data_IF_040003723274
#
_entry.id   IF_040003723274
#
_cell.length_a   1.000
_cell.length_b   1.000
_cell.length_c   1.000
_cell.angle_alpha   90.00
_cell.angle_beta   90.00
_cell.angle_gamma   90.00
#
_symmetry.space_group_name_H-M   'P 1'
#
loop_
_entity.id
_entity.type
_entity.pdbx_description
1 polymer ?
#
# COMPACT_ATOMS: atom_id res chain seq x y z
N UNK A 1 -13.54 23.45 20.43
CA UNK A 1 -15.11 23.15 19.11
C UNK A 1 -16.28 22.66 20.10
N UNK A 2 -17.32 23.16 19.48
CA UNK A 2 -18.89 22.43 20.23
C UNK A 2 -18.92 21.01 20.09
N UNK A 3 -19.06 20.08 20.64
CA UNK A 3 -19.62 18.62 19.92
C UNK A 3 -20.97 18.68 19.42
N UNK A 4 -20.66 18.09 18.08
CA UNK A 4 -21.57 18.07 17.33
C UNK A 4 -22.11 19.24 16.79
N UNK A 5 -21.05 20.09 16.12
CA UNK A 5 -20.91 21.48 15.46
C UNK A 5 -20.61 20.80 14.15
N UNK A 6 -21.47 21.82 13.21
CA UNK A 6 -20.97 21.95 11.83
C UNK A 6 -19.54 22.44 11.57
N UNK A 7 -18.69 23.07 12.28
CA UNK A 7 -17.51 23.20 12.46
C UNK A 7 -16.74 21.91 13.07
N UNK A 8 -17.06 21.11 13.97
CA UNK A 8 -16.36 20.14 14.12
C UNK A 8 -16.93 18.89 12.75
N UNK A 9 -18.43 18.70 12.30
CA UNK A 9 -17.88 17.99 11.16
C UNK A 9 -17.36 18.36 9.92
N UNK A 10 -16.73 19.22 9.72
CA UNK A 10 -16.13 19.75 8.46
C UNK A 10 -14.65 19.73 8.89
N UNK A 11 -14.39 19.69 10.27
CA UNK A 11 -13.07 19.56 10.77
C UNK A 11 -12.86 18.10 10.49
N UNK A 12 -13.58 17.02 11.03
CA UNK A 12 -13.42 15.69 10.88
C UNK A 12 -13.49 15.04 9.42
N UNK A 13 -14.23 15.68 8.79
CA UNK A 13 -14.49 15.39 7.17
C UNK A 13 -13.20 15.92 6.47
N UNK A 14 -12.86 16.84 7.03
CA UNK A 14 -11.27 17.20 6.55
C UNK A 14 -10.45 16.37 6.68
N UNK A 15 -10.16 16.04 7.87
CA UNK A 15 -9.09 14.69 8.59
C UNK A 15 -9.47 13.37 8.08
N UNK A 16 -10.74 12.82 7.74
CA UNK A 16 -10.60 11.58 7.17
C UNK A 16 -10.24 11.50 5.70
N UNK A 17 -10.78 12.84 4.73
CA UNK A 17 -10.75 12.86 3.67
C UNK A 17 -8.83 12.84 3.14
N UNK A 18 -8.44 13.98 3.74
CA UNK A 18 -7.08 14.16 3.36
C UNK A 18 -6.61 13.64 4.55
N UNK A 19 -6.46 12.41 4.93
CA UNK A 19 -5.08 11.50 5.63
C UNK A 19 -4.37 10.32 4.58
N UNK A 20 -2.94 11.06 5.06
CA UNK A 20 -1.86 9.92 4.71
C UNK A 20 -1.29 8.56 5.21
N UNK A 21 -1.99 9.09 7.09
CA UNK A 21 -1.33 8.06 7.80
C UNK A 21 -2.39 7.89 8.72
N UNK A 22 -1.84 7.89 10.16
CA UNK A 22 -2.62 8.12 11.39
C UNK A 22 -2.93 9.52 11.62
N UNK A 23 -4.19 9.66 12.28
CA UNK A 23 -4.17 11.08 12.90
C UNK A 23 -3.83 10.96 14.26
N UNK A 24 -3.43 11.68 14.42
CA UNK A 24 -2.69 12.17 15.39
C UNK A 24 -3.76 13.20 16.60
N UNK A 25 -4.12 12.44 17.74
CA UNK A 25 -4.55 13.60 18.30
C UNK A 25 -4.48 13.66 19.92
N UNK A 26 -4.41 14.95 20.84
CA UNK A 26 -4.05 14.97 21.51
C UNK A 26 -4.95 15.12 23.10
N UNK A 27 -4.89 14.24 24.15
CA UNK A 27 -6.32 14.59 25.11
C UNK A 27 -5.42 14.35 26.56
N UNK A 28 -5.97 15.12 27.31
CA UNK A 28 -5.88 14.58 28.74
C UNK A 28 -6.28 13.33 29.38
N UNK A 29 -5.58 12.89 29.78
CA UNK A 29 -6.05 11.76 30.36
C UNK A 29 -5.60 11.90 32.03
N UNK A 30 -5.74 10.81 32.86
CA UNK A 30 -5.15 10.06 33.75
C UNK A 30 -4.12 9.21 33.59
N UNK A 31 -3.15 9.12 34.64
CA UNK A 31 -2.63 8.29 34.81
C UNK A 31 -2.95 6.55 34.88
N UNK A 32 -2.77 5.48 33.73
CA UNK A 32 -3.06 4.04 34.37
C UNK A 32 -2.56 3.63 35.51
N UNK A 33 -3.20 2.88 36.46
CA UNK A 33 -3.05 2.25 37.64
C UNK A 33 -1.49 1.17 37.32
N UNK A 34 -1.34 0.68 36.29
CA UNK A 34 0.64 0.32 35.60
C UNK A 34 1.10 1.79 35.91
N UNK A 35 0.92 3.01 35.08
CA UNK A 35 1.97 3.97 35.12
C UNK A 35 2.19 4.37 36.81
N UNK A 36 1.19 4.55 37.25
CA UNK A 36 1.59 4.63 39.37
C UNK A 36 2.22 3.93 39.90
N UNK A 37 2.37 2.44 39.43
CA UNK A 37 3.01 1.68 40.31
C UNK A 37 4.50 0.75 39.80
N UNK A 38 5.15 1.61 38.99
CA UNK A 38 6.48 1.67 37.93
C UNK A 38 7.56 2.09 39.00
N UNK A 39 8.43 1.18 39.36
CA UNK A 39 9.33 0.78 39.98
C UNK A 39 10.57 2.34 39.79
N UNK A 40 10.25 2.97 38.38
CA UNK A 40 11.33 3.87 37.93
C UNK A 40 10.57 4.34 36.90
N UNK A 41 10.42 5.75 37.14
CA UNK A 41 9.89 6.69 36.32
C UNK A 41 8.05 6.98 36.81
N UNK A 42 7.91 6.68 37.59
CA UNK A 42 6.45 6.58 38.60
C UNK A 42 6.18 8.08 38.41
N UNK A 43 4.98 7.79 38.00
CA UNK A 43 4.17 9.30 37.64
C UNK A 43 3.27 9.52 38.97
N UNK A 44 3.04 10.87 39.18
CA UNK A 44 2.09 11.24 40.04
C UNK A 44 0.69 11.34 39.43
N UNK A 45 -0.54 10.89 40.74
CA UNK A 45 -1.88 10.94 39.73
C UNK A 45 -2.54 12.30 39.74
N UNK A 46 -1.55 12.97 38.19
CA UNK A 46 -2.16 14.33 38.02
C UNK A 46 -2.76 14.12 36.45
N UNK A 47 -3.46 14.96 35.81
CA UNK A 47 -3.68 14.95 34.75
C UNK A 47 -2.89 14.97 33.79
N UNK A 48 -2.32 14.34 32.92
CA UNK A 48 -1.14 14.16 31.83
C UNK A 48 -2.24 14.40 30.43
N UNK A 49 -1.35 15.83 29.65
CA UNK A 49 -1.55 15.20 28.47
C UNK A 49 -1.00 14.65 27.76
N UNK A 50 -1.76 13.73 26.53
CA UNK A 50 -1.00 13.06 25.79
C UNK A 50 -0.96 13.30 24.59
N UNK A 51 -0.53 12.76 23.34
CA UNK A 51 -1.03 12.59 22.34
C UNK A 51 -0.33 11.06 21.36
N UNK A 52 -1.65 10.70 20.99
CA UNK A 52 -1.73 9.25 20.35
C UNK A 52 -2.69 9.18 19.23
N UNK A 53 -1.68 8.86 18.12
CA UNK A 53 -2.02 8.23 16.93
C UNK A 53 -2.86 6.54 16.40
N UNK A 54 -4.10 7.52 15.82
CA UNK A 54 -5.25 6.66 15.28
C UNK A 54 -5.33 5.87 14.22
N UNK A 55 -5.63 5.00 13.55
CA UNK A 55 -5.77 4.82 12.03
C UNK A 55 -6.72 4.98 11.62
N UNK A 56 -7.07 5.83 11.17
CA UNK A 56 -9.06 5.18 10.25
C UNK A 56 -9.36 4.23 9.20
N UNK A 57 -8.31 3.46 9.19
CA UNK A 57 -8.99 3.06 8.10
C UNK A 57 -9.56 1.77 8.91
N UNK A 58 -10.57 1.12 7.72
CA UNK A 58 -11.25 -0.60 7.56
C UNK A 58 -10.46 -1.23 8.69
N UNK A 59 -11.11 -1.55 9.55
CA UNK A 59 -10.48 -2.76 10.52
C UNK A 59 -10.27 -4.38 10.43
N UNK A 60 -10.69 -4.37 8.99
CA UNK A 60 -10.88 -5.68 8.90
C UNK A 60 -11.18 -6.59 9.07
N UNK A 61 -12.21 -6.69 10.04
CA UNK A 61 -12.94 -7.49 10.41
C UNK A 61 -13.84 -8.47 9.55
N UNK A 62 -14.20 -7.90 8.46
CA UNK A 62 -14.84 -9.18 7.17
C UNK A 62 -13.35 -8.65 6.01
N UNK A 63 -13.41 -9.38 5.18
CA UNK A 63 -12.48 -9.82 4.06
C UNK A 63 -13.08 -8.97 2.92
N UNK A 64 -12.11 -7.83 2.21
CA UNK A 64 -12.86 -6.51 1.35
C UNK A 64 -13.02 -8.41 -0.77
N UNK A 65 -13.90 -7.90 -1.09
CA UNK A 65 -13.82 -8.82 -1.90
C UNK A 65 -13.89 -7.83 -3.17
N UNK A 66 -11.97 -8.22 -3.24
CA UNK A 66 -11.26 -7.39 -4.12
C UNK A 66 -11.46 -7.01 -5.60
N UNK A 67 -12.52 -7.89 -6.04
CA UNK A 67 -13.04 -7.66 -7.48
C UNK A 67 -14.22 -7.05 -7.74
N UNK A 68 -14.71 -6.51 -6.30
CA UNK A 68 -15.69 -5.15 -6.33
C UNK A 68 -15.20 -3.75 -6.14
N UNK A 69 -14.16 -3.98 -5.67
CA UNK A 69 -13.38 -2.80 -5.42
C UNK A 69 -13.62 -1.72 -6.65
N UNK A 70 -14.32 -0.03 -5.94
CA UNK A 70 -14.31 0.67 -6.99
C UNK A 70 -14.05 2.15 -6.15
N UNK A 71 -13.73 3.12 -7.35
CA UNK A 71 -13.10 4.10 -6.32
C UNK A 71 -14.31 5.35 -7.00
N UNK A 72 -14.48 5.75 -5.75
CA UNK A 72 -14.96 7.20 -5.16
C UNK A 72 -14.53 7.59 -5.06
N UNK A 73 -15.04 9.20 -6.11
CA UNK A 73 -14.53 10.52 -5.61
C UNK A 73 -15.31 11.36 -4.79
N UNK A 74 -14.62 12.08 -3.78
CA UNK A 74 -15.73 12.73 -3.01
C UNK A 74 -15.21 13.95 -2.86
N UNK A 75 -16.18 14.90 -3.40
CA UNK A 75 -15.73 16.84 -3.59
C UNK A 75 -15.75 16.93 -2.01
N UNK A 76 -14.70 18.07 -1.56
CA UNK A 76 -14.47 18.44 0.07
C UNK A 76 -14.10 20.02 -0.80
N UNK A 77 -14.66 21.24 -0.11
CA UNK A 77 -13.52 22.18 0.23
C UNK A 77 -12.69 22.54 -0.89
N UNK A 78 -13.16 22.18 -2.33
CA UNK A 78 -12.46 22.69 -3.81
C UNK A 78 -11.52 21.10 -4.14
N UNK A 79 -11.12 20.10 -3.23
CA UNK A 79 -10.44 19.46 -3.52
C UNK A 79 -11.35 17.99 -3.85
N UNK A 80 -10.62 16.97 -4.49
CA UNK A 80 -11.38 16.05 -4.82
C UNK A 80 -10.48 14.79 -4.08
N UNK A 81 -11.06 13.74 -3.42
CA UNK A 81 -11.07 12.66 -2.49
C UNK A 81 -10.77 11.58 -2.66
N UNK A 82 -10.47 10.72 -3.60
CA UNK A 82 -10.36 9.13 -4.12
C UNK A 82 -10.70 8.76 -2.79
N UNK A 83 -11.57 7.34 -2.94
CA UNK A 83 -11.82 6.29 -1.73
C UNK A 83 -12.08 4.87 -1.93
N UNK A 84 -11.67 3.71 -1.80
CA UNK A 84 -12.22 2.47 -2.49
C UNK A 84 -12.93 2.51 -1.47
N UNK A 85 -14.39 1.76 -2.16
CA UNK A 85 -15.31 1.51 -1.91
C UNK A 85 -15.73 -0.59 -2.50
N UNK A 86 -15.99 -1.15 -1.12
CA UNK A 86 -15.81 -2.56 -1.68
C UNK A 86 -17.19 -3.38 -0.94
N UNK A 87 -17.49 -4.01 -1.67
CA UNK A 87 -18.50 -5.33 -0.63
C UNK A 87 -17.43 -6.19 0.23
N UNK A 88 -17.77 -7.37 1.06
CA UNK A 88 -17.31 -7.47 2.13
C UNK A 88 -17.57 -8.92 2.46
N UNK A 89 -17.08 -10.58 2.43
CA UNK A 89 -16.93 -11.59 2.95
C UNK A 89 -16.49 -11.74 4.23
N UNK A 90 -17.30 -13.07 4.85
CA UNK A 90 -16.33 -13.53 6.02
C UNK A 90 -14.86 -14.07 5.18
N UNK A 91 -13.77 -14.12 6.08
CA UNK A 91 -12.35 -15.08 6.11
C UNK A 91 -12.45 -16.04 6.36
N UNK A 92 -11.79 -17.23 4.92
CA UNK A 92 -12.06 -17.93 5.21
C UNK A 92 -11.33 -19.11 6.43
N UNK A 93 -10.72 -18.40 7.08
CA UNK A 93 -9.97 -18.70 8.18
C UNK A 93 -9.44 -17.40 9.15
N UNK A 94 -9.09 -17.86 10.47
CA UNK A 94 -8.92 -16.83 11.34
C UNK A 94 -6.84 -16.23 11.16
N UNK A 95 -6.71 -17.56 10.42
CA UNK A 95 -5.47 -17.23 10.18
C UNK A 95 -5.07 -16.44 9.08
N UNK A 96 -5.93 -16.44 7.70
CA UNK A 96 -6.37 -15.26 7.20
C UNK A 96 -6.07 -13.73 7.58
N UNK A 97 -7.52 -13.71 8.32
CA UNK A 97 -7.59 -12.51 9.32
C UNK A 97 -6.58 -11.54 10.14
N UNK A 98 -5.97 -12.53 10.75
CA UNK A 98 -4.92 -12.43 11.52
C UNK A 98 -3.46 -11.57 9.95
N UNK A 99 -3.77 -12.69 9.30
CA UNK A 99 -2.44 -12.38 8.53
C UNK A 99 -2.98 -10.41 7.89
N UNK A 100 -3.65 -10.93 7.51
CA UNK A 100 -4.04 -9.63 6.81
C UNK A 100 -4.05 -8.13 7.58
N UNK A 101 -5.00 -8.39 9.14
CA UNK A 101 -4.82 -7.05 10.14
C UNK A 101 -3.25 -6.77 10.27
N UNK A 102 -2.44 -7.74 10.51
CA UNK A 102 -0.85 -7.45 10.80
C UNK A 102 -0.36 -6.72 9.66
N UNK A 103 -0.58 -7.28 8.27
CA UNK A 103 -0.01 -6.60 7.52
C UNK A 103 -1.14 -4.94 7.15
N UNK A 104 -2.25 -4.76 7.67
CA UNK A 104 -2.67 -3.85 7.74
C UNK A 104 -1.98 -2.58 8.88
N UNK A 105 -1.79 -3.41 9.80
CA UNK A 105 -1.11 -2.90 11.02
C UNK A 105 0.31 -2.41 10.46
N UNK A 106 0.86 -2.43 9.90
CA UNK A 106 2.24 -2.56 9.16
C UNK A 106 1.98 -1.90 8.24
N UNK A 107 1.23 -1.60 7.19
CA UNK A 107 1.04 -0.60 6.61
C UNK A 107 0.79 0.91 7.05
N UNK A 108 -0.40 1.04 7.90
CA UNK A 108 -0.53 2.00 8.81
C UNK A 108 0.39 2.40 9.64
N UNK A 109 1.86 2.02 10.13
CA UNK A 109 3.04 2.40 11.18
C UNK A 109 3.93 3.18 10.44
N UNK A 110 3.55 4.55 11.17
CA UNK A 110 4.91 5.19 11.14
C UNK A 110 5.60 5.22 11.63
N UNK A 111 6.88 4.79 10.92
CA UNK A 111 8.42 4.61 11.71
C UNK A 111 8.90 5.36 10.97
N UNK A 112 10.30 5.97 11.61
CA UNK A 112 11.18 6.79 11.33
C UNK A 112 11.44 6.20 10.17
N UNK A 113 12.05 7.69 8.80
CA UNK A 113 12.69 6.49 7.28
C UNK A 113 11.69 5.60 7.15
N UNK A 114 10.11 5.24 7.73
CA UNK A 114 9.75 4.88 6.23
C UNK A 114 8.39 5.65 5.95
N UNK A 115 8.68 6.53 6.09
CA UNK A 115 7.50 7.94 5.18
C UNK A 115 8.42 8.54 4.58
N UNK A 116 7.95 8.97 3.31
CA UNK A 116 8.25 9.62 1.89
C UNK A 116 7.75 9.37 0.96
N UNK A 117 8.34 10.02 0.06
CA UNK A 117 7.33 9.88 -1.79
C UNK A 117 7.59 8.93 -2.37
N UNK A 118 8.33 7.86 -1.87
CA UNK A 118 8.89 6.65 -2.21
C UNK A 118 8.29 5.32 -1.51
N UNK A 119 7.21 5.64 -0.48
CA UNK A 119 6.91 4.92 0.61
C UNK A 119 5.57 4.82 1.09
N UNK A 120 4.62 5.19 0.00
CA UNK A 120 3.36 5.59 0.00
C UNK A 120 2.26 5.57 0.75
N UNK A 121 2.30 4.23 2.03
CA UNK A 121 1.31 4.09 2.62
C UNK A 121 1.62 4.07 4.07
N UNK A 122 1.17 5.07 4.71
CA UNK A 122 0.35 5.26 5.82
C UNK A 122 -1.06 4.86 6.09
N UNK A 123 -2.05 5.06 5.39
CA UNK A 123 -3.01 4.55 5.71
C UNK A 123 -3.96 3.63 4.43
N UNK A 124 -4.79 3.34 4.40
CA UNK A 124 -5.97 2.60 3.51
C UNK A 124 -7.38 3.45 3.19
N UNK A 125 -7.00 4.19 2.16
CA UNK A 125 -7.72 5.14 1.44
C UNK A 125 -8.25 4.96 -0.01
N UNK A 126 -7.32 4.91 -0.95
CA UNK A 126 -7.45 4.76 -2.06
C UNK A 126 -6.74 3.99 -2.60
N UNK A 127 -8.12 3.09 -4.18
CA UNK A 127 -7.87 1.96 -4.81
C UNK A 127 -6.49 1.12 -4.73
N UNK A 128 -5.15 2.25 -4.95
CA UNK A 128 -3.56 1.69 -4.70
C UNK A 128 -3.15 1.62 -3.28
N UNK A 129 -3.38 2.05 -2.55
CA UNK A 129 -3.39 1.13 -0.93
C UNK A 129 -3.48 0.20 -1.06
N UNK A 130 -5.19 -0.16 -1.38
CA UNK A 130 -5.85 -1.32 -1.08
C UNK A 130 -4.94 -2.30 -2.15
N UNK A 131 -4.83 -2.18 -3.82
CA UNK A 131 -4.01 -3.43 -4.00
C UNK A 131 -2.91 -3.33 -3.33
N UNK A 132 -1.69 -2.81 -3.02
CA UNK A 132 -0.84 -2.92 -2.35
C UNK A 132 -0.92 -3.36 -1.06
N UNK A 133 -2.03 -3.81 -0.95
CA UNK A 133 -2.52 -4.45 0.68
C UNK A 133 -2.82 -5.78 0.25
N UNK A 134 -3.35 -6.03 -0.73
CA UNK A 134 -3.93 -7.38 -1.65
C UNK A 134 -2.92 -7.83 -1.80
N UNK A 135 -1.74 -7.16 -2.64
CA UNK A 135 -0.65 -7.97 -3.09
C UNK A 135 0.50 -8.86 -1.52
N UNK A 136 0.36 -7.43 -0.79
CA UNK A 136 0.66 -8.03 0.34
C UNK A 136 0.08 -9.20 1.27
N UNK A 137 -0.72 -9.21 1.23
CA UNK A 137 -1.70 -10.43 1.74
C UNK A 137 -1.12 -11.61 1.02
N UNK A 138 -1.10 -11.94 -0.10
CA UNK A 138 -0.99 -12.88 -1.11
C UNK A 138 0.16 -13.57 -1.25
N UNK A 139 1.13 -12.61 -0.65
CA UNK A 139 2.57 -13.37 -0.49
C UNK A 139 2.80 -13.85 0.85
N UNK A 140 3.59 -14.76 1.04
CA UNK A 140 3.50 -15.85 2.08
C UNK A 140 4.88 -15.67 3.08
N UNK A 141 5.31 -14.03 2.52
CA UNK A 141 6.45 -13.54 3.38
C UNK A 141 7.71 -13.66 2.47
N UNK A 142 8.30 -14.42 1.78
CA UNK A 142 9.92 -14.70 1.01
C UNK A 142 9.87 -13.91 0.53
N UNK A 143 8.58 -12.23 -0.44
CA UNK A 143 9.18 -11.52 -1.51
C UNK A 143 8.32 -10.60 -0.52
N UNK A 144 9.36 -9.43 -0.01
CA UNK A 144 8.90 -7.79 -0.16
C UNK A 144 8.26 -7.18 -0.90
N UNK A 145 6.80 -6.59 -0.49
CA UNK A 145 6.35 -5.83 -1.57
C UNK A 145 6.39 -4.72 -0.89
N UNK A 146 6.54 -3.87 -1.78
CA UNK A 146 7.19 -2.00 -1.39
C UNK A 146 5.28 -1.78 -1.45
N UNK A 147 5.07 -1.69 -2.51
CA UNK A 147 3.76 -1.24 -3.51
C UNK A 147 3.38 -1.97 -4.78
N UNK A 148 1.77 -2.27 -5.26
CA UNK A 148 1.63 -2.90 -6.54
C UNK A 148 2.21 -2.58 -7.94
N UNK A 149 2.54 -1.33 -7.48
CA UNK A 149 3.29 -1.18 -9.11
C UNK A 149 4.24 -1.61 -9.27
N UNK A 150 5.58 -1.48 -8.17
CA UNK A 150 6.55 -2.47 -8.01
C UNK A 150 6.97 -3.17 -8.16
N UNK A 151 5.54 -4.22 -7.92
CA UNK A 151 5.59 -5.54 -7.44
C UNK A 151 5.33 -5.92 -9.12
N UNK A 152 4.63 -5.02 -9.68
CA UNK A 152 4.30 -5.18 -11.00
C UNK A 152 5.31 -5.23 -12.19
N UNK A 153 6.29 -4.21 -12.08
CA UNK A 153 7.22 -4.05 -12.78
C UNK A 153 8.23 -5.71 -12.41
N UNK A 154 8.77 -5.66 -11.38
CA UNK A 154 9.73 -6.59 -11.00
C UNK A 154 9.03 -8.27 -11.72
N UNK A 155 8.08 -8.06 -11.96
CA UNK A 155 6.87 -9.58 -12.30
C UNK A 155 6.88 -9.60 -13.69
N UNK A 156 6.94 -8.26 -14.45
CA UNK A 156 6.84 -8.24 -15.69
C UNK A 156 8.76 -8.54 -16.24
N UNK A 157 9.46 -7.68 -15.89
CA UNK A 157 11.00 -8.31 -15.77
C UNK A 157 11.16 -9.58 -15.49
N UNK A 158 10.95 -10.50 -14.77
CA UNK A 158 11.00 -11.75 -13.95
C UNK A 158 10.35 -12.37 -15.24
N UNK A 159 9.22 -12.66 -15.84
CA UNK A 159 8.34 -13.11 -16.75
C UNK A 159 8.69 -13.09 -17.90
N UNK A 160 9.20 -12.14 -18.49
CA UNK A 160 10.16 -11.66 -19.78
C UNK A 160 11.53 -12.60 -19.78
N UNK A 161 12.29 -12.22 -18.64
CA UNK A 161 13.49 -13.36 -18.62
C UNK A 161 13.54 -14.83 -18.12
N UNK A 162 11.75 -15.43 -18.09
CA UNK A 162 12.01 -16.63 -18.16
C UNK A 162 11.03 -17.14 -19.41
N UNK A 163 11.04 -16.33 -20.53
CA UNK A 163 10.45 -16.16 -21.76
C UNK A 163 8.80 -17.15 -21.18
N UNK A 164 8.36 -16.50 -20.51
CA UNK A 164 6.43 -16.54 -20.20
C UNK A 164 5.83 -15.15 -21.15
N UNK A 165 6.55 -14.42 -21.36
CA UNK A 165 6.36 -13.13 -22.79
C UNK A 165 7.40 -12.40 -23.10
N UNK A 166 7.45 -12.05 -24.55
CA UNK A 166 8.29 -11.17 -24.71
C UNK A 166 8.01 -9.64 -24.91
N UNK A 167 8.76 -8.87 -24.66
CA UNK A 167 8.87 -7.24 -24.61
C UNK A 167 9.64 -6.80 -25.16
N UNK A 168 9.45 -6.32 -26.37
CA UNK A 168 10.20 -6.09 -27.63
C UNK A 168 11.52 -4.98 -27.31
N UNK A 169 10.99 -4.03 -26.77
CA UNK A 169 11.47 -3.20 -25.63
C UNK A 169 13.04 -3.99 -24.71
N UNK A 170 12.73 -4.81 -23.80
CA UNK A 170 13.24 -5.68 -23.20
C UNK A 170 14.19 -6.70 -23.52
N UNK A 171 13.87 -7.19 -25.10
CA UNK A 171 14.22 -7.84 -26.30
C UNK A 171 15.31 -7.29 -26.56
N UNK A 172 15.31 -6.08 -26.73
CA UNK A 172 16.08 -5.12 -27.93
C UNK A 172 17.23 -4.95 -27.54
N UNK A 173 18.91 -4.74 -28.46
CA UNK A 173 19.77 -4.62 -27.75
C UNK A 173 20.12 -3.37 -27.30
N UNK A 174 19.31 -2.38 -26.64
CA UNK A 174 19.57 -1.11 -26.19
C UNK A 174 19.86 -1.33 -24.73
N UNK A 175 21.00 -0.08 -24.82
CA UNK A 175 21.46 0.06 -22.89
C UNK A 175 20.55 -0.24 -21.88
N UNK A 176 20.95 -1.03 -20.79
CA UNK A 176 19.93 -0.92 -19.49
C UNK A 176 19.80 -0.04 -19.15
N UNK A 177 20.09 0.99 -19.43
CA UNK A 177 19.62 2.40 -18.91
C UNK A 177 18.28 2.93 -19.13
N UNK A 178 18.10 2.37 -20.72
CA UNK A 178 16.87 2.61 -21.92
C UNK A 178 15.82 1.84 -21.24
N UNK A 179 16.11 1.09 -21.27
CA UNK A 179 15.15 -0.33 -20.61
C UNK A 179 14.51 0.25 -19.16
N UNK A 180 15.66 0.59 -18.59
CA UNK A 180 15.12 1.31 -17.14
C UNK A 180 14.19 2.55 -16.76
N UNK A 181 14.03 3.45 -18.13
CA UNK A 181 13.74 4.48 -18.71
C UNK A 181 12.06 4.12 -19.03
N UNK A 182 12.13 3.17 -20.44
CA UNK A 182 11.02 2.24 -20.91
C UNK A 182 10.22 1.89 -19.82
N UNK A 183 10.87 1.18 -18.76
CA UNK A 183 9.79 0.51 -17.33
C UNK A 183 9.59 1.66 -16.89
N UNK A 184 10.05 2.65 -16.30
CA UNK A 184 9.67 3.59 -15.38
C UNK A 184 8.63 4.66 -15.94
N UNK A 185 8.60 4.37 -17.53
CA UNK A 185 7.52 4.93 -18.27
C UNK A 185 6.33 4.79 -18.22
N UNK A 186 5.75 3.52 -17.76
CA UNK A 186 4.82 2.78 -17.75
C UNK A 186 3.69 3.22 -16.81
N UNK A 187 4.46 4.03 -15.87
CA UNK A 187 3.14 4.32 -15.11
C UNK A 187 3.49 3.91 -13.69
N UNK A 188 3.73 2.87 -13.77
CA UNK A 188 3.97 1.82 -12.35
C UNK A 188 5.32 2.17 -11.27
N UNK A 189 5.43 3.35 -11.90
CA UNK A 189 6.77 4.07 -10.61
C UNK A 189 8.22 3.39 -11.39
N UNK A 190 9.25 3.39 -10.06
CA UNK A 190 10.08 3.55 -11.30
C UNK A 190 10.89 2.08 -11.33
N UNK A 191 11.91 1.84 -12.17
CA UNK A 191 12.68 0.60 -12.20
C UNK A 191 13.92 1.16 -11.89
N UNK A 192 14.76 0.98 -10.75
CA UNK A 192 15.81 0.57 -10.42
C UNK A 192 17.21 -0.10 -11.25
N UNK A 193 18.47 0.00 -11.11
CA UNK A 193 19.47 -0.45 -11.78
C UNK A 193 19.52 -1.71 -10.73
N UNK A 194 19.59 -1.70 -9.33
CA UNK A 194 19.89 -2.88 -8.32
C UNK A 194 18.39 -3.78 -8.37
N UNK A 195 16.79 -3.41 -9.24
CA UNK A 195 15.89 -4.31 -8.86
C UNK A 195 16.14 -5.28 -10.69
N UNK A 196 16.92 -4.16 -11.50
CA UNK A 196 17.07 -5.24 -12.76
C UNK A 196 18.50 -6.19 -12.56
N UNK A 197 19.19 -6.07 -11.95
CA UNK A 197 20.60 -6.98 -11.52
C UNK A 197 19.76 -7.89 -10.44
N UNK A 198 18.75 -7.78 -9.79
CA UNK A 198 18.03 -8.75 -8.88
C UNK A 198 17.19 -10.15 -9.70
N UNK A 199 16.97 -8.97 -10.88
CA UNK A 199 15.92 -9.91 -12.21
C UNK A 199 16.83 -10.58 -12.85
N UNK A 200 18.15 -10.52 -12.81
CA UNK A 200 19.26 -11.29 -13.45
C UNK A 200 19.26 -12.53 -12.80
N UNK A 201 19.48 -12.28 -11.87
CA UNK A 201 19.37 -13.96 -11.31
C UNK A 201 18.13 -15.13 -11.09
N UNK A 202 18.25 -15.96 -11.36
CA UNK A 202 17.51 -16.85 -11.38
C UNK A 202 16.72 -17.72 -10.69
N UNK A 203 16.97 -17.39 -9.31
CA UNK A 203 16.84 -18.02 -7.89
C UNK A 203 15.80 -16.64 -7.79
N UNK A 204 15.96 -15.42 -7.68
CA UNK A 204 15.67 -13.98 -7.76
C UNK A 204 13.87 -14.27 -8.74
N UNK A 205 13.94 -14.36 -10.17
CA UNK A 205 12.89 -14.63 -10.73
C UNK A 205 11.80 -15.75 -10.41
N UNK A 206 11.99 -16.83 -10.08
CA UNK A 206 11.26 -17.44 -9.72
C UNK A 206 10.60 -17.74 -8.29
N UNK A 207 11.39 -17.22 -7.09
CA UNK A 207 10.62 -16.75 -5.87
C UNK A 207 9.56 -15.41 -6.63
N UNK A 208 9.96 -14.51 -7.46
CA UNK A 208 8.51 -13.83 -7.56
C UNK A 208 7.82 -14.12 -8.35
N UNK A 209 8.10 -15.05 -9.38
CA UNK A 209 6.90 -15.77 -10.09
C UNK A 209 6.42 -16.41 -9.43
N UNK A 210 6.34 -17.58 -8.20
CA UNK A 210 6.22 -17.98 -7.07
C UNK A 210 4.58 -17.91 -7.37
N UNK A 211 4.93 -16.54 -6.90
CA UNK A 211 3.45 -15.78 -5.83
C UNK A 211 3.19 -14.64 -6.73
N UNK A 212 3.38 -14.44 -8.14
CA UNK A 212 2.94 -13.62 -9.30
C UNK A 212 1.68 -13.82 -9.37
N UNK A 213 0.30 -13.28 -9.99
CA UNK A 213 -1.01 -13.46 -10.31
C UNK A 213 -0.25 -13.58 -11.88
N UNK A 214 0.20 -14.20 -12.78
CA UNK A 214 0.41 -14.27 -14.04
C UNK A 214 -0.94 -14.08 -14.95
N UNK A 215 -2.01 -14.28 -14.91
CA UNK A 215 -3.19 -13.75 -15.92
C UNK A 215 -3.59 -12.65 -15.70
N UNK A 216 -3.27 -11.46 -14.57
CA UNK A 216 -2.97 -10.19 -14.09
C UNK A 216 -1.90 -9.73 -15.04
N UNK A 217 -0.83 -10.04 -14.96
CA UNK A 217 0.43 -9.65 -15.77
C UNK A 217 0.27 -10.11 -17.11
N UNK A 218 -0.42 -11.04 -17.60
CA UNK A 218 -0.46 -11.13 -19.37
C UNK A 218 -1.33 -9.80 -19.93
N UNK A 219 -2.48 -9.64 -19.16
CA UNK A 219 -3.40 -8.46 -18.66
C UNK A 219 -2.80 -7.10 -19.31
N UNK A 220 -1.51 -6.98 -18.18
CA UNK A 220 -0.77 -5.93 -18.37
C UNK A 220 0.01 -5.95 -19.29
N UNK A 221 0.72 -6.86 -20.03
CA UNK A 221 1.74 -6.88 -21.15
C UNK A 221 1.10 -6.71 -22.52
N UNK A 222 -0.59 -7.40 -22.60
CA UNK A 222 -1.26 -6.99 -23.59
C UNK A 222 -1.00 -5.54 -23.74
N UNK A 223 -2.11 -4.92 -22.78
CA UNK A 223 -1.91 -3.31 -22.67
C UNK A 223 -0.49 -2.48 -23.13
N UNK A 224 0.69 -3.26 -22.35
CA UNK A 224 1.89 -2.48 -23.15
C UNK A 224 2.44 -2.36 -24.28
N UNK A 225 1.62 -3.78 -24.82
CA UNK A 225 1.99 -3.98 -26.33
C UNK A 225 0.98 -3.09 -27.39
N UNK A 226 -0.23 -3.35 -27.17
CA UNK A 226 -0.94 -2.60 -27.28
C UNK A 226 -0.87 -1.15 -28.10
N UNK A 227 -0.32 -0.40 -27.10
CA UNK A 227 0.28 1.13 -26.07
C UNK A 227 1.33 1.38 -27.39
N UNK A 228 2.45 0.36 -27.45
CA UNK A 228 3.40 0.49 -28.26
C UNK A 228 3.26 0.45 -29.92
N UNK A 229 1.93 -0.53 -30.01
CA UNK A 229 2.01 -0.66 -31.27
C UNK A 229 1.11 0.49 -31.94
N UNK A 230 0.22 1.23 -31.39
CA UNK A 230 -0.07 2.46 -31.91
C UNK A 230 1.09 3.85 -31.88
N UNK A 231 2.16 4.07 -31.27
CA UNK A 231 2.86 4.49 -31.32
C UNK A 231 4.46 4.36 -32.67
N UNK A 232 3.77 3.29 -33.45
CA UNK A 232 4.61 3.04 -34.69
C UNK A 232 4.20 3.25 -35.88
#
# INVERSE_FOLDING_TARGET
MKRDSPDERAWYRRHVLSRTGKVTYGYTRFPSFRELSHATDRVDFMPVYTQIDRSLDYDLKRQPVWSSMTAETVPFEGEQYEFASFATTAWDTVGDYTRAKEKARHIAANRPGTTGDDRPTGCLRTIKQWRTLQRRIGHDGERRVRTDDSATLTELVAGHKEGLWSLPVLASKQPVTDKLTWLSSLGYGDFTRAQWEHMSKRDRRARVLKSADIDVIKCVVEDVLDAAGEAA
#
